data_IF_639684153333
#
_entry.id   IF_639684153333
#
_cell.length_a   1.000
_cell.length_b   1.000
_cell.length_c   1.000
_cell.angle_alpha   90.00
_cell.angle_beta   90.00
_cell.angle_gamma   90.00
#
_symmetry.space_group_name_H-M   'P 1'
#
loop_
_entity.id
_entity.type
_entity.pdbx_description
1 polymer ?
#
# COMPACT_ATOMS: atom_id res chain seq x y z
N UNK A 1 28.36 -36.79 0.22
CA UNK A 1 27.94 -36.92 1.75
C UNK A 1 27.76 -35.05 1.75
N UNK A 2 26.77 -34.11 1.89
CA UNK A 2 26.61 -33.23 2.32
C UNK A 2 26.42 -32.95 3.78
N UNK A 3 26.81 -31.85 3.92
CA UNK A 3 26.55 -31.40 5.55
C UNK A 3 24.77 -31.36 6.06
N UNK A 4 23.90 -31.88 6.83
CA UNK A 4 22.85 -32.07 7.01
C UNK A 4 22.98 -30.61 7.68
N UNK A 5 21.47 -29.51 7.53
CA UNK A 5 21.32 -28.79 8.11
C UNK A 5 20.66 -28.93 9.52
N UNK A 6 21.02 -28.37 10.85
CA UNK A 6 20.12 -28.37 12.00
C UNK A 6 18.94 -28.39 12.18
N UNK A 7 17.98 -29.32 13.20
CA UNK A 7 16.75 -28.59 13.19
C UNK A 7 16.25 -27.66 13.79
N UNK A 8 17.10 -26.94 14.18
CA UNK A 8 17.32 -25.54 14.81
C UNK A 8 16.36 -24.58 13.44
N UNK A 9 16.73 -24.17 12.17
CA UNK A 9 15.87 -23.71 11.17
C UNK A 9 14.74 -23.79 10.94
N UNK A 10 13.91 -25.10 11.35
CA UNK A 10 12.82 -25.47 11.63
C UNK A 10 11.62 -24.93 12.79
N UNK A 11 12.56 -24.51 13.36
CA UNK A 11 12.10 -24.25 15.26
C UNK A 11 12.13 -22.99 15.41
N UNK A 12 12.81 -22.06 14.53
CA UNK A 12 12.65 -20.51 14.96
C UNK A 12 11.65 -19.74 13.85
N UNK A 13 11.20 -20.42 13.18
CA UNK A 13 9.45 -20.14 11.73
C UNK A 13 8.66 -20.66 12.93
N UNK A 14 8.96 -21.44 14.03
CA UNK A 14 7.85 -22.02 14.85
C UNK A 14 7.70 -21.16 16.08
N UNK A 15 8.67 -20.76 16.82
CA UNK A 15 9.06 -19.95 18.17
C UNK A 15 8.40 -18.59 17.59
N UNK A 16 8.34 -18.08 16.27
CA UNK A 16 7.72 -16.31 15.94
C UNK A 16 6.16 -16.87 16.20
N UNK A 17 5.39 -18.48 15.89
CA UNK A 17 4.23 -18.18 16.34
C UNK A 17 4.03 -18.71 17.94
N UNK A 18 4.84 -19.06 18.65
CA UNK A 18 4.60 -19.53 20.32
C UNK A 18 4.32 -18.41 21.41
N UNK A 19 4.87 -17.33 21.13
CA UNK A 19 4.56 -16.43 22.39
C UNK A 19 3.42 -15.97 22.69
N UNK A 20 2.61 -16.90 23.38
CA UNK A 20 1.16 -16.34 23.02
C UNK A 20 0.22 -17.46 24.42
N UNK A 21 0.95 -18.21 25.40
CA UNK A 21 0.87 -18.98 26.12
C UNK A 21 1.72 -18.60 27.51
N UNK A 22 0.68 -18.12 28.40
CA UNK A 22 0.92 -17.74 29.87
C UNK A 22 -0.95 -17.63 30.20
N UNK A 23 -1.41 -18.36 30.99
CA UNK A 23 -3.06 -17.98 31.97
C UNK A 23 -2.25 -17.22 32.42
N UNK A 24 -3.09 -16.07 32.90
CA UNK A 24 -3.29 -15.01 34.35
C UNK A 24 -4.79 -15.30 34.60
N UNK A 25 -5.07 -15.44 36.16
CA UNK A 25 -6.08 -15.96 36.28
C UNK A 25 -6.41 -14.41 37.00
N UNK A 26 -8.54 -14.11 36.79
CA UNK A 26 -8.87 -13.12 37.13
C UNK A 26 -9.60 -12.98 38.23
N UNK A 27 -8.54 -13.04 39.11
CA UNK A 27 -9.02 -12.48 40.48
C UNK A 27 -7.46 -12.49 41.71
N UNK A 28 -7.49 -10.81 41.06
CA UNK A 28 -6.80 -9.67 42.49
C UNK A 28 -7.31 -8.36 41.57
N UNK A 29 -7.63 -7.41 41.89
CA UNK A 29 -7.66 -7.22 43.37
C UNK A 29 -8.42 -5.34 43.33
N UNK A 30 -9.05 -5.17 44.02
CA UNK A 30 -10.10 -4.23 44.04
C UNK A 30 -9.84 -3.45 45.46
N UNK A 31 -9.33 -2.62 45.51
CA UNK A 31 -9.87 -1.28 46.29
C UNK A 31 -9.16 0.42 45.90
N UNK A 32 -9.80 1.38 45.66
CA UNK A 32 -10.29 3.09 46.07
C UNK A 32 -8.84 3.95 45.97
N UNK A 33 -8.99 4.55 45.71
CA UNK A 33 -8.06 6.44 46.11
C UNK A 33 -8.41 7.89 45.83
N UNK A 34 -9.69 7.85 46.45
CA UNK A 34 -10.00 9.36 46.12
C UNK A 34 -9.18 10.64 45.85
N UNK A 35 -10.87 11.44 44.88
CA UNK A 35 -9.94 12.69 44.43
C UNK A 35 -10.11 13.91 45.84
N UNK A 36 -9.23 14.79 45.25
CA UNK A 36 -10.08 16.23 45.18
C UNK A 36 -9.91 17.51 44.13
N UNK A 37 -11.31 18.40 44.63
CA UNK A 37 -10.61 19.79 44.10
C UNK A 37 -11.94 20.69 44.58
N UNK A 38 -11.61 21.92 44.98
CA UNK A 38 -11.96 22.63 43.66
C UNK A 38 -10.42 23.75 43.76
N UNK A 39 -10.32 24.93 43.09
CA UNK A 39 -11.35 26.16 43.23
C UNK A 39 -10.85 26.77 42.06
N UNK A 40 -11.41 28.15 42.18
CA UNK A 40 -10.84 29.57 41.14
C UNK A 40 -9.85 30.76 41.69
N UNK A 41 -9.99 31.25 40.69
CA UNK A 41 -9.35 32.75 40.63
C UNK A 41 -8.90 33.71 39.19
N UNK A 42 -9.57 34.79 38.91
CA UNK A 42 -9.25 36.15 38.80
C UNK A 42 -8.63 36.04 37.00
N UNK A 43 -8.80 36.98 36.46
CA UNK A 43 -8.77 37.96 35.43
C UNK A 43 -7.61 38.56 35.00
N UNK A 44 -7.31 39.17 34.02
CA UNK A 44 -6.89 40.36 33.03
C UNK A 44 -7.16 40.68 31.85
N UNK A 45 -7.24 41.76 31.22
CA UNK A 45 -7.66 42.37 29.96
C UNK A 45 -6.90 43.41 29.62
N UNK A 46 -7.28 43.09 27.99
CA UNK A 46 -7.20 44.40 26.82
C UNK A 46 -5.74 45.00 26.46
N UNK A 47 -5.36 46.01 25.94
CA UNK A 47 -6.56 46.62 25.09
C UNK A 47 -6.44 46.52 23.07
N UNK A 48 -6.65 46.69 22.16
CA UNK A 48 -6.52 46.81 20.44
C UNK A 48 -6.06 47.93 19.59
N UNK A 49 -5.02 47.92 18.94
CA UNK A 49 -4.61 48.73 17.74
C UNK A 49 -3.60 48.32 16.72
N UNK A 50 -3.93 48.76 15.55
CA UNK A 50 -5.15 49.81 14.74
C UNK A 50 -5.10 49.12 13.00
N UNK A 51 -5.75 49.69 12.27
CA UNK A 51 -6.69 49.55 10.95
C UNK A 51 -5.66 50.35 10.05
N UNK A 52 -5.66 49.50 8.68
CA UNK A 52 -5.43 49.63 7.53
C UNK A 52 -4.40 50.35 6.78
N UNK A 53 -4.09 50.00 5.63
CA UNK A 53 -3.25 50.71 4.34
C UNK A 53 -1.61 50.49 5.11
N UNK A 54 -0.59 50.83 3.35
CA UNK A 54 -0.61 50.67 2.59
C UNK A 54 -0.30 49.42 1.61
N UNK A 55 -0.39 49.42 0.18
CA UNK A 55 0.36 48.79 -0.92
C UNK A 55 1.73 48.27 -0.87
N UNK A 56 1.60 46.84 -0.97
CA UNK A 56 2.88 46.57 -2.11
C UNK A 56 2.62 46.16 -3.03
N UNK A 57 3.05 45.72 -4.39
CA UNK A 57 2.51 45.17 -5.71
C UNK A 57 2.63 43.74 -5.06
N UNK A 58 1.83 42.64 -6.21
CA UNK A 58 2.15 40.93 -5.96
C UNK A 58 3.38 40.82 -6.81
N UNK A 59 3.88 39.74 -6.20
CA UNK A 59 4.28 38.93 -6.54
C UNK A 59 4.04 37.52 -6.54
N UNK A 60 2.80 36.80 -6.79
CA UNK A 60 2.29 35.61 -6.78
C UNK A 60 3.61 34.92 -7.57
N UNK A 61 4.59 34.29 -6.92
CA UNK A 61 5.05 32.75 -7.33
C UNK A 61 3.81 31.94 -6.90
N UNK A 62 3.19 31.43 -8.58
CA UNK A 62 2.36 30.33 -8.32
C UNK A 62 2.67 28.92 -8.25
N UNK A 63 2.55 28.70 -6.69
CA UNK A 63 2.51 27.05 -6.51
C UNK A 63 1.39 26.64 -7.40
N UNK A 64 1.93 25.56 -7.78
CA UNK A 64 1.51 24.78 -9.16
C UNK A 64 -0.27 24.08 -8.90
N UNK A 65 -0.69 24.76 -9.38
CA UNK A 65 -2.04 23.89 -9.34
C UNK A 65 -2.31 22.37 -9.34
N UNK A 66 -2.86 21.42 -8.27
CA UNK A 66 -2.68 20.45 -8.74
C UNK A 66 -3.78 20.49 -9.39
N UNK A 67 -3.77 19.52 -10.92
CA UNK A 67 -4.65 19.53 -11.87
C UNK A 67 -5.80 18.47 -11.44
N UNK A 68 -7.24 19.25 -11.87
CA UNK A 68 -8.41 19.08 -12.17
C UNK A 68 -8.76 17.73 -11.93
N UNK A 69 -8.95 16.59 -11.00
CA UNK A 69 -9.18 15.43 -10.15
C UNK A 69 -9.54 14.31 -11.45
N UNK A 70 -10.36 14.86 -12.25
CA UNK A 70 -11.45 14.10 -13.35
C UNK A 70 -9.69 14.03 -14.38
N UNK A 71 -9.22 14.87 -14.56
CA UNK A 71 -7.55 14.50 -15.72
C UNK A 71 -6.83 13.77 -15.16
N UNK A 72 -7.00 13.17 -13.75
CA UNK A 72 -5.61 12.59 -13.10
C UNK A 72 -6.39 10.86 -12.91
N UNK A 73 -7.38 10.56 -13.69
CA UNK A 73 -7.55 9.25 -14.32
C UNK A 73 -8.24 9.35 -15.12
N UNK A 74 -7.89 10.36 -16.29
CA UNK A 74 -8.35 10.10 -18.06
C UNK A 74 -8.45 9.23 -18.32
N UNK A 75 -6.61 8.47 -18.42
CA UNK A 75 -5.85 7.27 -18.99
C UNK A 75 -6.20 6.46 -18.60
N UNK A 76 -7.33 6.20 -17.90
CA UNK A 76 -8.32 4.62 -17.90
C UNK A 76 -8.88 4.59 -18.55
N UNK A 77 -9.29 5.07 -19.60
CA UNK A 77 -10.62 5.43 -20.38
C UNK A 77 -10.53 5.71 -21.84
N UNK A 78 -10.74 5.17 -22.56
CA UNK A 78 -11.41 5.62 -24.10
C UNK A 78 -9.81 5.53 -24.23
N UNK A 79 -9.75 6.24 -25.50
CA UNK A 79 -8.70 6.76 -26.20
C UNK A 79 -7.02 7.16 -26.06
N UNK A 80 -7.24 7.38 -24.37
CA UNK A 80 -6.26 8.15 -23.22
C UNK A 80 -5.86 6.49 -22.82
N UNK A 81 -6.47 5.55 -22.74
CA UNK A 81 -6.05 3.98 -22.39
C UNK A 81 -5.29 3.16 -23.58
N UNK A 82 -5.74 3.58 -24.79
CA UNK A 82 -4.98 2.66 -26.11
C UNK A 82 -3.51 3.30 -25.28
N UNK A 83 -3.72 4.73 -25.83
CA UNK A 83 -2.33 5.52 -25.87
C UNK A 83 -1.57 5.47 -25.09
N UNK A 84 -2.07 5.45 -23.58
CA UNK A 84 -1.29 4.93 -22.29
C UNK A 84 -0.54 3.62 -22.43
N UNK A 85 -1.46 2.74 -22.63
CA UNK A 85 -1.15 1.37 -22.94
C UNK A 85 0.19 0.90 -24.29
N UNK A 86 0.01 1.67 -25.36
CA UNK A 86 1.24 1.73 -26.22
C UNK A 86 2.28 2.20 -25.73
N UNK A 87 2.01 3.49 -25.47
CA UNK A 87 3.77 4.10 -24.89
C UNK A 87 4.41 3.04 -23.35
N UNK A 88 3.54 2.86 -23.03
CA UNK A 88 3.99 1.87 -21.82
C UNK A 88 4.51 0.38 -22.48
N UNK A 89 3.93 0.27 -23.65
CA UNK A 89 4.58 -1.30 -23.56
C UNK A 89 3.40 -2.47 -23.63
N UNK A 90 2.62 -1.95 -23.58
CA UNK A 90 1.21 -2.85 -22.83
C UNK A 90 0.66 -3.54 -24.21
N UNK A 91 0.29 -4.70 -24.66
CA UNK A 91 -0.28 -4.85 -25.52
C UNK A 91 -1.71 -5.30 -25.31
N UNK A 92 -2.75 -5.60 -26.78
CA UNK A 92 -3.96 -6.33 -26.91
C UNK A 92 -3.89 -8.16 -26.18
N UNK A 93 -2.91 -8.82 -25.97
CA UNK A 93 -3.04 -9.89 -25.30
C UNK A 93 -2.79 -9.51 -23.61
N UNK A 94 -2.40 -8.57 -22.84
CA UNK A 94 -2.22 -7.97 -21.59
C UNK A 94 -3.61 -7.07 -21.09
N UNK A 95 -4.92 -6.39 -22.58
CA UNK A 95 -5.67 -6.27 -21.71
C UNK A 95 -6.65 -7.30 -21.71
N UNK A 96 -6.68 -8.21 -22.88
CA UNK A 96 -7.32 -9.49 -22.41
C UNK A 96 -7.23 -10.38 -21.47
N UNK A 97 -5.76 -10.57 -20.92
CA UNK A 97 -5.23 -11.00 -19.34
C UNK A 97 -6.35 -9.99 -18.19
N UNK A 98 -5.80 -8.58 -18.24
CA UNK A 98 -6.80 -7.83 -17.53
C UNK A 98 -8.13 -8.45 -16.99
N UNK A 99 -8.76 -8.34 -18.42
CA UNK A 99 -10.33 -8.31 -18.47
C UNK A 99 -10.82 -9.69 -17.97
N UNK A 100 -9.85 -10.86 -18.09
CA UNK A 100 -10.24 -12.46 -17.65
C UNK A 100 -9.50 -12.04 -16.21
N UNK A 101 -8.92 -11.41 -15.98
CA UNK A 101 -8.98 -10.97 -14.28
C UNK A 101 -9.64 -10.78 -13.44
N UNK A 102 -10.20 -10.10 -14.42
CA UNK A 102 -11.15 -9.24 -13.49
C UNK A 102 -12.88 -10.13 -13.31
N UNK A 103 -12.77 -10.77 -14.48
CA UNK A 103 -14.29 -11.17 -14.81
C UNK A 103 -13.99 -12.51 -14.05
N UNK A 104 -12.76 -13.43 -13.93
CA UNK A 104 -12.16 -14.16 -12.61
C UNK A 104 -12.70 -13.49 -11.06
N UNK A 105 -11.97 -12.16 -10.49
CA UNK A 105 -12.77 -11.69 -9.59
C UNK A 105 -14.01 -11.49 -9.14
N UNK A 106 -14.75 -10.82 -10.71
CA UNK A 106 -15.91 -11.40 -10.10
C UNK A 106 -17.39 -12.30 -10.30
N UNK A 107 -16.25 -13.50 -10.69
CA UNK A 107 -17.28 -14.84 -10.51
C UNK A 107 -17.09 -15.39 -9.24
N UNK A 108 -16.17 -14.94 -8.60
CA UNK A 108 -15.98 -15.30 -6.95
C UNK A 108 -16.00 -14.22 -5.40
N UNK A 109 -16.88 -13.36 -6.37
CA UNK A 109 -17.39 -12.54 -5.51
C UNK A 109 -18.51 -12.55 -4.98
N UNK A 110 -18.21 -13.10 -3.21
CA UNK A 110 -19.29 -13.46 -2.31
C UNK A 110 -21.00 -12.34 -2.58
N UNK A 111 -22.07 -12.93 -2.01
CA UNK A 111 -23.37 -12.25 -2.16
C UNK A 111 -22.75 -11.08 -1.09
N UNK A 112 -22.25 -11.26 -0.14
CA UNK A 112 -22.44 -9.93 0.55
C UNK A 112 -21.37 -8.71 0.00
N UNK A 113 -20.86 -9.05 -0.92
CA UNK A 113 -19.92 -8.36 -1.73
C UNK A 113 -17.86 -8.05 -1.47
N UNK A 114 -17.76 -9.41 -0.23
CA UNK A 114 -16.48 -9.14 0.33
C UNK A 114 -16.18 -9.97 -0.76
N UNK A 115 -14.51 -10.15 -0.66
CA UNK A 115 -13.43 -11.23 -1.03
C UNK A 115 -12.83 -11.94 -0.19
N UNK A 116 -12.54 -13.07 -0.54
CA UNK A 116 -11.55 -14.14 0.22
C UNK A 116 -12.87 -14.77 1.36
N UNK A 117 -12.28 -15.87 2.19
CA UNK A 117 -12.82 -16.85 2.76
C UNK A 117 -12.94 -16.01 4.43
N UNK A 118 -13.91 -16.33 4.93
CA UNK A 118 -14.18 -15.72 6.20
C UNK A 118 -13.08 -16.28 7.32
N UNK A 119 -11.90 -15.62 7.70
CA UNK A 119 -10.67 -16.07 8.38
C UNK A 119 -10.23 -14.94 9.26
N UNK A 120 -9.86 -15.12 10.52
CA UNK A 120 -9.25 -14.27 11.03
C UNK A 120 -7.93 -14.74 11.26
N UNK A 121 -6.81 -13.91 11.15
CA UNK A 121 -5.59 -14.30 11.28
C UNK A 121 -4.75 -13.16 12.87
N UNK A 122 -4.59 -13.67 13.61
CA UNK A 122 -3.82 -13.20 14.49
C UNK A 122 -3.27 -11.83 14.69
N UNK A 123 -2.15 -11.91 13.54
CA UNK A 123 -1.57 -10.54 13.31
C UNK A 123 -1.47 -9.72 11.80
N UNK A 124 -3.15 -10.24 11.19
CA UNK A 124 -3.81 -9.36 10.08
C UNK A 124 -5.07 -8.89 10.13
N UNK A 125 -6.01 -9.69 11.72
CA UNK A 125 -7.39 -9.57 11.31
C UNK A 125 -8.14 -9.79 10.30
N UNK A 126 -8.83 -9.60 10.01
CA UNK A 126 -9.98 -10.58 9.22
C UNK A 126 -9.31 -9.85 7.08
N UNK A 127 -8.58 -11.30 6.42
CA UNK A 127 -8.30 -10.57 5.34
C UNK A 127 -9.40 -10.28 4.62
N UNK A 128 -10.73 -10.12 4.47
CA UNK A 128 -11.14 -9.65 3.53
C UNK A 128 -11.32 -7.99 3.12
N UNK A 129 -10.92 -7.42 4.14
CA UNK A 129 -10.77 -6.28 4.29
C UNK A 129 -9.56 -5.78 3.04
N UNK A 130 -8.74 -6.20 3.56
CA UNK A 130 -7.10 -5.98 2.37
C UNK A 130 -8.07 -6.61 1.09
N UNK A 131 -8.29 -8.12 1.07
CA UNK A 131 -8.28 -8.51 0.24
C UNK A 131 -9.55 -8.06 -0.82
N UNK A 132 -11.13 -7.15 -0.38
CA UNK A 132 -12.10 -6.60 -0.96
C UNK A 132 -11.01 -5.45 -1.70
N UNK A 133 -10.00 -4.75 -0.87
CA UNK A 133 -9.58 -3.80 -1.11
C UNK A 133 -8.75 -3.58 -2.34
N UNK A 134 -7.88 -5.07 -2.67
CA UNK A 134 -6.96 -5.05 -3.74
C UNK A 134 -7.64 -5.41 -4.72
N UNK A 135 -8.98 -6.46 -4.86
CA UNK A 135 -10.16 -6.48 -5.74
C UNK A 135 -10.80 -5.02 -6.71
N UNK A 136 -11.10 -4.19 -5.55
CA UNK A 136 -11.48 -3.14 -5.59
C UNK A 136 -10.35 -1.75 -6.61
N UNK A 137 -9.40 -2.36 -6.09
CA UNK A 137 -7.81 -1.14 -7.06
C UNK A 137 -7.95 -1.90 -8.23
N UNK A 138 -7.69 -3.22 -8.42
CA UNK A 138 -7.86 -3.74 -9.93
C UNK A 138 -9.57 -3.25 -10.53
N UNK A 139 -10.27 -3.26 -9.95
CA UNK A 139 -11.53 -2.72 -11.23
C UNK A 139 -11.69 -1.28 -11.56
N UNK A 140 -10.88 -0.59 -10.25
CA UNK A 140 -10.91 0.75 -10.46
C UNK A 140 -9.19 1.35 -11.86
N UNK A 141 -8.52 0.51 -11.22
CA UNK A 141 -7.86 1.00 -12.44
C UNK A 141 -8.03 0.41 -13.85
N UNK A 142 -8.20 -1.16 -14.03
CA UNK A 142 -8.89 -0.66 -15.58
C UNK A 142 -10.11 0.26 -15.80
N UNK A 143 -10.77 1.00 -14.83
CA UNK A 143 -11.30 2.60 -14.87
C UNK A 143 -12.54 1.72 -14.95
N UNK A 144 -13.17 0.89 -14.12
CA UNK A 144 -14.47 0.44 -14.06
C UNK A 144 -14.75 1.29 -12.15
N UNK A 145 -16.07 1.50 -12.59
CA UNK A 145 -16.68 2.26 -11.83
C UNK A 145 -18.10 2.13 -10.66
N UNK A 146 -18.54 1.89 -9.51
CA UNK A 146 -19.71 1.72 -9.12
C UNK A 146 -20.95 2.73 -10.35
N UNK A 147 -20.35 3.76 -10.75
CA UNK A 147 -21.45 4.61 -11.19
C UNK A 147 -22.07 4.44 -12.57
N UNK A 148 -21.30 3.77 -13.41
CA UNK A 148 -21.05 3.52 -15.20
C UNK A 148 -21.76 2.22 -15.07
N UNK A 149 -22.81 2.09 -15.79
CA UNK A 149 -23.19 1.26 -16.72
C UNK A 149 -22.66 0.71 -17.39
N UNK A 150 -21.86 -1.09 -16.64
CA UNK A 150 -21.00 -1.88 -17.64
C UNK A 150 -21.05 -2.92 -16.68
N UNK A 151 -20.42 -4.29 -17.30
CA UNK A 151 -20.51 -5.41 -16.90
C UNK A 151 -19.83 -5.69 -15.01
N UNK A 152 -18.85 -4.48 -14.65
CA UNK A 152 -18.36 -4.79 -13.46
C UNK A 152 -18.56 -4.07 -12.36
N UNK A 153 -19.88 -3.05 -12.31
CA UNK A 153 -20.39 -1.94 -11.88
C UNK A 153 -20.98 -2.58 -10.76
N UNK A 154 -22.00 -3.43 -10.28
CA UNK A 154 -22.74 -4.11 -9.64
C UNK A 154 -21.39 -4.90 -8.81
N UNK A 155 -20.33 -5.14 -9.20
CA UNK A 155 -19.23 -6.12 -8.67
C UNK A 155 -18.46 -5.13 -7.44
N UNK A 156 -18.20 -3.89 -8.16
CA UNK A 156 -17.74 -2.43 -7.18
C UNK A 156 -18.35 -1.84 -6.33
N UNK A 157 -19.87 -1.70 -6.72
CA UNK A 157 -20.89 -1.05 -5.84
C UNK A 157 -20.84 -2.02 -4.54
N UNK A 158 -21.22 -2.93 -4.55
CA UNK A 158 -20.98 -4.09 -3.53
C UNK A 158 -19.75 -4.49 -3.10
N UNK A 159 -18.61 -3.95 -3.07
CA UNK A 159 -17.14 -4.38 -2.25
C UNK A 159 -17.51 -3.25 -1.79
N UNK A 160 -17.49 -1.74 -2.59
CA UNK A 160 -17.42 -0.67 -1.70
C UNK A 160 -18.12 -0.36 -0.54
N UNK A 161 -19.90 -0.91 -0.58
CA UNK A 161 -20.79 -0.87 -0.26
C UNK A 161 -20.43 -1.79 1.49
N UNK A 162 -19.71 -3.19 1.19
CA UNK A 162 -19.40 -3.70 2.22
C UNK A 162 -17.96 -3.21 2.97
N UNK A 163 -16.80 -2.62 2.26
CA UNK A 163 -16.06 -2.06 3.17
C UNK A 163 -16.89 -0.68 3.74
N UNK A 164 -17.28 0.01 3.35
CA UNK A 164 -18.50 1.53 4.20
C UNK A 164 -18.74 0.40 5.56
N UNK A 165 -19.50 -1.09 5.37
CA UNK A 165 -20.42 -1.64 6.28
C UNK A 165 -19.35 -2.14 7.47
N UNK A 166 -17.94 -2.00 7.34
CA UNK A 166 -17.00 -2.49 8.21
C UNK A 166 -16.12 -1.33 8.88
N UNK A 167 -16.43 -0.24 8.16
CA UNK A 167 -15.43 0.72 8.76
C UNK A 167 -16.04 1.52 10.33
N UNK A 168 -15.03 1.06 11.55
CA UNK A 168 -15.42 2.02 12.63
C UNK A 168 -15.66 3.27 11.79
N UNK A 169 -17.01 4.18 12.65
CA UNK A 169 -16.97 5.09 12.52
C UNK A 169 -16.43 6.24 13.45
N UNK A 170 -15.95 5.90 15.12
CA UNK A 170 -15.72 6.85 15.59
C UNK A 170 -14.02 6.62 15.39
N UNK A 171 -13.31 5.66 14.90
CA UNK A 171 -11.44 5.88 14.53
C UNK A 171 -11.35 6.01 13.03
N UNK A 172 -12.81 5.38 12.25
CA UNK A 172 -12.22 5.72 10.94
C UNK A 172 -11.40 4.25 10.03
N UNK A 173 -11.69 3.39 11.05
CA UNK A 173 -10.79 1.86 10.80
C UNK A 173 -11.45 1.53 10.13
N UNK A 174 -10.47 0.27 9.04
CA UNK A 174 -11.60 -1.07 8.35
C UNK A 174 -11.36 -1.92 8.89
N UNK A 175 -12.91 -2.37 9.90
CA UNK A 175 -13.09 -3.97 10.02
C UNK A 175 -11.74 -4.16 10.86
N UNK A 176 -11.87 -5.81 12.01
CA UNK A 176 -10.96 -6.07 12.33
C UNK A 176 -9.69 -6.08 11.11
N UNK A 177 -8.74 -5.15 11.46
CA UNK A 177 -7.56 -5.61 10.29
C UNK A 177 -6.58 -4.67 10.81
N UNK A 178 -5.20 -5.42 10.19
CA UNK A 178 -3.79 -4.43 10.25
C UNK A 178 -3.98 -3.32 9.43
N UNK A 179 -2.77 -2.62 9.74
CA UNK A 179 -2.49 -1.40 8.92
C UNK A 179 -2.45 -1.50 7.77
N UNK A 180 -1.93 -2.77 6.74
CA UNK A 180 -1.87 -3.22 6.06
C UNK A 180 -3.80 -3.06 4.88
N UNK A 181 -4.47 -3.91 5.88
CA UNK A 181 -6.17 -3.95 5.25
C UNK A 181 -6.95 -2.36 5.19
N UNK A 182 -6.53 -2.16 6.30
CA UNK A 182 -6.63 -0.01 6.45
C UNK A 182 -5.94 0.62 5.03
N UNK A 183 -4.27 0.47 4.97
CA UNK A 183 -3.92 1.80 4.12
C UNK A 183 -4.42 1.23 2.77
N UNK A 184 -4.51 -0.44 2.34
CA UNK A 184 -4.78 -0.66 0.66
C UNK A 184 -6.53 -0.37 1.21
N UNK A 185 -7.35 -0.55 2.37
CA UNK A 185 -9.02 0.74 2.14
C UNK A 185 -9.08 1.44 1.90
N UNK A 186 -8.46 2.19 2.22
CA UNK A 186 -8.00 4.03 2.58
C UNK A 186 -7.39 4.12 1.08
N UNK A 187 -6.54 3.52 0.13
CA UNK A 187 -5.98 3.72 -0.94
C UNK A 187 -7.21 3.53 -2.26
N UNK A 188 -7.74 2.02 -1.83
CA UNK A 188 -9.02 1.78 -3.06
C UNK A 188 -10.60 3.08 -2.94
N UNK A 189 -10.64 3.98 -1.79
CA UNK A 189 -11.86 4.49 -1.69
C UNK A 189 -11.20 6.01 -2.10
N UNK A 190 -10.11 6.32 -1.69
CA UNK A 190 -8.90 7.23 -2.24
C UNK A 190 -9.04 7.45 -3.87
N UNK A 191 -8.92 6.23 -4.68
CA UNK A 191 -9.30 6.16 -6.01
C UNK A 191 -10.63 6.18 -6.17
N UNK A 192 -11.57 5.33 -5.84
CA UNK A 192 -12.98 5.33 -6.25
C UNK A 192 -13.34 6.74 -6.25
N UNK A 193 -13.46 7.64 -4.82
CA UNK A 193 -13.93 8.91 -4.94
C UNK A 193 -13.24 9.70 -5.55
N UNK A 194 -11.62 9.98 -6.33
CA UNK A 194 -11.09 10.44 -7.22
C UNK A 194 -11.72 10.47 -8.30
N UNK A 195 -12.30 9.48 -8.84
CA UNK A 195 -12.89 9.39 -10.57
C UNK A 195 -14.08 9.34 -10.09
N UNK A 196 -14.71 9.14 -8.99
CA UNK A 196 -16.32 9.09 -9.02
C UNK A 196 -16.96 10.46 -8.43
N UNK A 197 -16.31 11.07 -7.62
CA UNK A 197 -16.92 12.08 -6.85
C UNK A 197 -17.93 12.05 -5.81
N UNK A 198 -18.28 10.23 -5.17
CA UNK A 198 -19.82 10.30 -4.59
C UNK A 198 -19.60 10.93 -3.26
N UNK A 199 -20.65 11.41 -3.02
CA UNK A 199 -20.64 12.00 -1.60
C UNK A 199 -20.66 10.92 -0.74
N UNK A 200 -21.14 9.61 -0.75
CA UNK A 200 -21.04 8.61 -0.16
C UNK A 200 -20.13 8.00 0.32
N UNK A 201 -18.71 8.73 -0.31
CA UNK A 201 -17.53 7.70 -0.04
C UNK A 201 -16.90 8.73 0.65
N UNK A 202 -17.42 10.46 0.40
CA UNK A 202 -15.84 11.62 1.02
C UNK A 202 -15.87 11.46 2.75
N UNK A 203 -17.24 10.61 3.41
CA UNK A 203 -16.89 10.84 4.60
C UNK A 203 -15.93 9.96 5.64
N UNK A 204 -16.51 8.35 4.68
CA UNK A 204 -15.74 7.48 5.05
C UNK A 204 -14.16 7.57 4.65
N UNK A 205 -13.85 8.25 3.71
CA UNK A 205 -12.39 8.31 3.11
C UNK A 205 -11.76 9.70 3.98
N UNK A 206 -12.75 10.76 4.35
CA UNK A 206 -11.83 11.66 5.29
C UNK A 206 -11.35 10.76 7.03
N UNK A 207 -12.40 9.93 7.48
CA UNK A 207 -12.17 9.10 8.27
C UNK A 207 -10.83 8.12 8.82
N UNK A 208 -11.24 7.71 7.27
CA UNK A 208 -9.65 6.70 7.06
C UNK A 208 -8.71 7.34 6.98
N UNK A 209 -8.11 8.57 6.00
CA UNK A 209 -7.42 9.18 5.86
C UNK A 209 -6.52 9.55 7.32
N UNK A 210 -7.65 10.35 8.21
CA UNK A 210 -7.66 10.69 9.87
C UNK A 210 -6.78 9.54 10.45
N UNK A 211 -7.15 8.38 10.71
CA UNK A 211 -6.77 7.36 10.94
C UNK A 211 -5.43 6.67 10.28
N UNK A 212 -5.05 6.97 9.30
CA UNK A 212 -3.92 6.98 8.52
C UNK A 212 -2.51 7.78 9.52
N UNK A 213 -3.07 9.48 9.17
CA UNK A 213 -2.61 10.12 9.95
C UNK A 213 -2.14 9.79 11.60
N UNK A 214 -3.13 9.92 12.04
CA UNK A 214 -2.92 9.82 13.60
C UNK A 214 -2.41 8.75 14.39
N UNK A 215 -2.36 7.66 13.31
CA UNK A 215 -1.55 6.21 13.62
C UNK A 215 -0.37 6.31 13.40
N UNK A 216 0.12 7.13 12.15
CA UNK A 216 1.66 7.76 12.02
C UNK A 216 2.61 7.69 13.67
N UNK A 217 3.43 6.62 12.80
CA UNK A 217 4.31 6.80 14.62
C UNK A 217 5.31 7.85 14.42
N UNK A 218 5.27 8.58 16.01
CA UNK A 218 6.37 9.45 16.36
C UNK A 218 7.38 8.80 17.30
N UNK A 219 8.44 9.51 17.14
CA UNK A 219 9.50 9.01 17.78
C UNK A 219 10.90 9.72 18.28
N UNK A 220 11.84 10.09 18.99
CA UNK A 220 13.24 10.66 19.03
C UNK A 220 13.82 10.00 18.05
N UNK A 221 13.39 8.67 18.23
CA UNK A 221 15.10 7.97 17.30
C UNK A 221 14.34 8.53 15.77
N UNK A 222 15.00 8.94 14.69
CA UNK A 222 14.67 9.21 13.47
C UNK A 222 14.66 7.87 12.74
N UNK A 223 14.91 7.11 12.98
CA UNK A 223 14.60 5.31 12.53
C UNK A 223 13.44 5.41 12.61
N UNK A 224 12.79 5.67 13.79
CA UNK A 224 11.13 5.16 13.98
C UNK A 224 10.26 5.94 13.79
N UNK A 225 10.46 7.36 13.54
CA UNK A 225 9.93 9.02 13.48
C UNK A 225 8.79 8.72 11.42
N UNK A 226 7.70 8.97 11.44
CA UNK A 226 7.13 8.99 10.41
C UNK A 226 6.46 7.46 9.22
N UNK A 227 7.26 6.71 10.24
CA UNK A 227 6.85 5.35 9.66
C UNK A 227 5.04 4.97 9.78
N UNK A 228 5.24 3.72 9.56
CA UNK A 228 3.61 2.98 10.15
C UNK A 228 3.83 1.14 10.23
N UNK A 229 3.80 1.01 11.52
CA UNK A 229 4.03 -0.61 12.07
C UNK A 229 2.87 -1.51 11.76
N UNK A 230 2.99 -2.18 12.26
CA UNK A 230 1.81 -3.44 11.48
C UNK A 230 0.25 -3.29 12.31
N UNK A 231 0.23 -2.63 13.38
CA UNK A 231 -0.78 -2.25 14.55
C UNK A 231 -0.68 -0.64 14.14
N UNK A 232 -1.86 -0.40 14.07
CA UNK A 232 -2.04 1.10 14.87
C UNK A 232 -2.12 0.83 16.68
N UNK A 233 -1.80 2.45 16.74
CA UNK A 233 -2.09 2.17 18.61
C UNK A 233 -3.67 1.96 18.89
N UNK A 234 -3.78 1.23 19.23
CA UNK A 234 -5.28 0.72 19.84
C UNK A 234 -5.13 -0.14 21.41
N UNK A 235 -5.50 0.71 22.55
CA UNK A 235 -5.42 -0.11 24.06
C UNK A 235 -4.96 -1.81 24.42
N UNK A 236 -6.24 -1.96 23.08
CA UNK A 236 -6.24 -3.66 23.48
C UNK A 236 -5.23 -4.40 22.59
N UNK A 237 -4.47 -4.04 21.88
CA UNK A 237 -3.57 -4.55 20.98
C UNK A 237 -1.90 -3.86 21.21
N UNK A 238 -1.14 -5.33 21.10
CA UNK A 238 0.29 -5.08 21.77
C UNK A 238 0.92 -4.22 20.68
N UNK A 239 1.68 -3.13 21.28
CA UNK A 239 2.37 -2.00 20.24
C UNK A 239 3.42 -2.48 19.68
N UNK A 240 3.69 -2.59 18.55
CA UNK A 240 4.31 -2.59 17.85
C UNK A 240 5.12 -1.57 17.25
N UNK A 241 6.61 -1.51 17.77
CA UNK A 241 7.59 -0.02 17.90
C UNK A 241 7.71 0.00 16.86
N UNK A 242 7.95 -1.30 16.20
CA UNK A 242 8.88 -0.99 14.45
C UNK A 242 8.14 -0.67 13.66
N UNK A 243 8.23 0.41 12.73
CA UNK A 243 7.62 0.60 11.45
C UNK A 243 7.96 0.03 10.50
N UNK A 244 7.41 -0.29 9.52
CA UNK A 244 7.96 -1.21 8.20
C UNK A 244 7.69 -0.47 7.18
N UNK A 245 8.74 -0.58 5.76
CA UNK A 245 8.62 0.15 4.76
C UNK A 245 7.53 -0.57 3.92
N UNK A 246 7.09 -1.97 4.40
CA UNK A 246 6.34 -2.35 3.48
C UNK A 246 4.64 -2.19 3.29
N UNK A 247 4.76 -1.60 5.28
CA UNK A 247 3.67 -0.92 5.64
C UNK A 247 3.24 0.55 5.09
N UNK A 248 4.46 0.83 5.01
CA UNK A 248 4.01 2.90 5.04
C UNK A 248 4.18 2.77 3.61
N UNK A 249 4.97 2.57 2.46
CA UNK A 249 4.46 2.60 1.38
C UNK A 249 2.25 2.71 0.90
N UNK A 250 2.20 1.98 1.26
CA UNK A 250 0.40 1.46 1.56
C UNK A 250 -0.30 2.57 2.09
N UNK A 251 0.32 3.26 3.19
CA UNK A 251 0.07 4.83 3.19
C UNK A 251 0.13 5.63 2.39
N UNK A 252 1.37 5.71 2.49
CA UNK A 252 2.39 6.62 1.49
C UNK A 252 0.96 6.91 0.00
N UNK A 253 0.57 5.56 -0.37
CA UNK A 253 0.00 5.61 -1.75
C UNK A 253 -1.61 5.79 -1.20
N UNK A 254 -2.30 5.57 -0.43
CA UNK A 254 -3.52 6.05 0.14
C UNK A 254 -3.81 7.23 0.52
N UNK A 255 -2.64 8.54 0.99
CA UNK A 255 -2.66 9.72 1.33
C UNK A 255 -2.24 10.74 0.02
N UNK A 256 -1.11 9.80 -0.83
CA UNK A 256 -1.15 10.51 -2.05
C UNK A 256 -2.45 10.70 -3.26
N UNK A 257 -3.51 9.17 -2.64
CA UNK A 257 -4.18 9.15 -3.29
C UNK A 257 -5.63 10.03 -3.01
N UNK A 258 -5.89 10.24 -1.73
CA UNK A 258 -6.51 11.12 -1.26
C UNK A 258 -6.11 12.78 -1.85
N UNK A 259 -4.99 12.86 -1.35
CA UNK A 259 -4.34 14.57 -1.94
C UNK A 259 -5.08 14.72 -3.55
N UNK A 260 -5.04 13.75 -4.60
CA UNK A 260 -5.25 13.46 -5.95
C UNK A 260 -6.70 13.76 -5.21
N UNK A 261 -7.68 12.96 -4.95
CA UNK A 261 -8.72 13.44 -4.50
C UNK A 261 -9.37 14.55 -4.10
N UNK A 262 -8.40 14.94 -3.45
CA UNK A 262 -8.92 16.52 -2.93
C UNK A 262 -9.11 16.40 -1.51
N UNK A 263 -9.11 15.42 -0.77
CA UNK A 263 -9.03 15.24 0.63
C UNK A 263 -7.90 16.16 1.79
N UNK A 264 -7.91 17.00 2.02
CA UNK A 264 -6.51 17.40 3.25
C UNK A 264 -5.87 16.48 3.67
N UNK A 265 -4.77 16.54 3.02
CA UNK A 265 -3.50 15.80 4.19
C UNK A 265 -2.11 16.53 4.66
N UNK A 266 -1.86 16.23 5.39
CA UNK A 266 -0.96 17.01 6.34
C UNK A 266 0.23 16.87 5.04
N UNK A 267 1.07 17.76 4.81
CA UNK A 267 2.31 18.17 4.09
C UNK A 267 3.49 17.55 5.23
N UNK A 268 3.02 17.95 6.60
CA UNK A 268 4.34 17.30 7.54
C UNK A 268 4.46 15.58 7.72
N UNK A 269 2.41 14.88 7.58
CA UNK A 269 2.76 13.80 7.56
C UNK A 269 3.66 13.12 6.39
N UNK A 270 3.47 13.79 4.99
CA UNK A 270 4.69 12.84 3.83
C UNK A 270 5.58 13.43 4.19
N UNK A 271 6.19 14.48 4.71
CA UNK A 271 7.80 15.14 5.12
C UNK A 271 8.14 13.72 5.95
N UNK A 272 7.65 13.39 6.88
CA UNK A 272 7.71 12.44 8.01
C UNK A 272 7.93 10.74 7.34
N UNK A 273 6.95 10.91 6.49
CA UNK A 273 7.02 9.55 5.55
C UNK A 273 8.28 9.50 4.88
N UNK A 274 9.00 10.83 4.25
CA UNK A 274 10.25 10.73 3.16
C UNK A 274 11.30 10.53 4.48
N UNK A 275 11.57 10.93 5.39
CA UNK A 275 12.52 10.75 6.28
C UNK A 275 12.24 9.56 6.95
N UNK A 276 11.35 8.51 7.25
CA UNK A 276 11.66 7.19 7.35
C UNK A 276 12.04 6.62 6.28
N UNK A 277 11.37 6.62 4.95
CA UNK A 277 11.75 6.33 3.83
C UNK A 277 13.56 6.41 3.83
N UNK A 278 13.99 7.63 4.03
CA UNK A 278 15.42 7.72 3.65
C UNK A 278 16.34 6.88 4.96
N UNK A 279 15.82 7.28 6.13
CA UNK A 279 16.29 6.60 7.37
C UNK A 279 16.10 5.04 6.99
N UNK A 280 15.21 4.72 6.34
CA UNK A 280 15.75 3.09 6.70
C UNK A 280 16.92 2.58 5.20
N UNK A 281 17.57 3.38 4.39
CA UNK A 281 18.37 3.30 3.81
C UNK A 281 19.72 2.51 4.79
N UNK A 282 19.96 1.32 3.49
CA UNK A 282 21.54 0.83 4.36
C UNK A 282 22.72 0.81 3.38
N UNK A 283 23.64 2.02 3.25
CA UNK A 283 24.57 2.00 2.79
C UNK A 283 25.42 0.43 2.26
N UNK A 284 26.06 -0.29 3.49
CA UNK A 284 25.99 -1.73 3.73
C UNK A 284 25.75 -2.16 3.09
N UNK A 285 24.43 -2.71 2.94
CA UNK A 285 23.78 -3.15 2.32
C UNK A 285 23.28 -3.24 0.77
N UNK A 286 23.44 -1.94 0.46
CA UNK A 286 23.09 -1.48 -0.92
C UNK A 286 21.91 -1.56 -1.03
N UNK A 287 20.66 -1.45 -0.08
CA UNK A 287 19.16 -1.88 0.30
C UNK A 287 18.81 -1.00 1.27
N UNK A 288 17.15 -0.59 1.24
CA UNK A 288 16.51 -1.02 2.22
C UNK A 288 16.15 -1.24 3.37
N UNK A 289 16.14 -1.33 4.68
CA UNK A 289 16.01 -2.29 5.95
C UNK A 289 14.47 -2.60 6.27
N UNK A 290 14.30 -3.65 6.25
CA UNK A 290 12.56 -3.98 6.67
C UNK A 290 11.96 -3.09 7.56
N UNK A 291 12.80 -2.81 8.85
CA UNK A 291 12.46 -2.02 9.56
C UNK A 291 13.82 -1.74 10.29
N UNK A 292 13.62 -1.29 11.81
CA UNK A 292 15.18 -1.13 12.91
C UNK A 292 14.93 -2.12 13.86
N UNK A 293 14.03 -3.07 13.70
CA UNK A 293 13.88 -4.10 14.51
C UNK A 293 15.58 -4.88 15.07
N UNK A 294 15.71 -4.58 16.23
CA UNK A 294 17.55 -5.24 16.21
C UNK A 294 16.92 -6.93 16.31
N UNK A 295 16.18 -7.15 16.66
CA UNK A 295 16.14 -8.82 16.72
C UNK A 295 15.68 -9.46 15.51
N UNK A 296 15.29 -8.36 13.98
CA UNK A 296 15.18 -8.98 12.76
C UNK A 296 16.66 -8.18 12.00
N UNK A 297 17.32 -7.53 12.57
CA UNK A 297 18.38 -7.07 11.73
C UNK A 297 19.50 -7.81 12.47
N UNK A 298 19.69 -8.71 13.43
CA UNK A 298 20.73 -10.13 13.61
C UNK A 298 20.17 -11.31 12.89
N UNK A 299 19.07 -11.61 11.67
CA UNK A 299 18.54 -12.17 11.09
C UNK A 299 19.88 -12.57 10.28
N UNK A 300 19.71 -14.02 9.01
CA UNK A 300 19.95 -13.67 8.09
C UNK A 300 19.14 -12.63 6.96
N UNK A 301 18.39 -12.34 7.24
CA UNK A 301 17.15 -11.81 6.49
C UNK A 301 16.88 -10.16 6.65
N UNK A 302 17.95 -9.14 7.04
CA UNK A 302 17.51 -7.81 7.27
C UNK A 302 17.20 -7.13 6.37
N UNK A 303 16.70 -7.62 4.96
CA UNK A 303 16.24 -6.81 4.41
C UNK A 303 15.26 -8.19 3.51
N UNK A 304 14.04 -7.57 3.21
CA UNK A 304 13.25 -8.87 2.13
C UNK A 304 13.04 -8.02 0.90
N UNK A 305 13.10 -9.15 -0.21
CA UNK A 305 13.17 -8.58 -1.61
C UNK A 305 12.21 -7.68 -2.07
N UNK A 306 11.02 -7.89 -1.47
CA UNK A 306 9.97 -6.65 -2.00
C UNK A 306 10.55 -5.18 -0.89
N UNK A 307 11.00 -5.13 -0.40
CA UNK A 307 11.52 -3.64 0.82
C UNK A 307 12.49 -2.81 -0.14
N UNK A 308 13.30 -2.85 -0.84
CA UNK A 308 14.11 -1.76 -1.84
C UNK A 308 13.08 -1.34 -2.54
N UNK A 309 12.45 -2.51 -3.28
CA UNK A 309 11.65 -1.63 -4.37
C UNK A 309 10.62 -0.94 -4.28
N UNK A 310 9.72 -1.16 -2.73
CA UNK A 310 8.50 -0.21 -2.27
C UNK A 310 9.34 1.14 -1.58
N UNK A 311 10.37 0.76 -0.84
CA UNK A 311 11.05 2.39 -0.47
C UNK A 311 11.59 3.13 -2.09
N UNK A 312 11.96 2.58 -3.05
CA UNK A 312 12.06 3.59 -4.28
C UNK A 312 10.59 4.31 -4.56
N UNK A 313 9.84 3.63 -4.47
CA UNK A 313 7.99 3.57 -5.07
C UNK A 313 7.83 4.86 -4.14
N UNK A 314 8.15 4.47 -3.02
CA UNK A 314 7.74 5.34 -1.79
C UNK A 314 8.65 6.66 -1.70
N UNK A 315 9.87 6.61 -2.14
CA UNK A 315 10.81 7.99 -2.64
C UNK A 315 9.86 8.19 -3.53
N UNK A 316 9.98 8.10 -4.66
CA UNK A 316 9.39 8.53 -6.10
C UNK A 316 8.01 9.28 -5.88
N UNK A 317 6.90 9.00 -5.25
CA UNK A 317 5.90 9.10 -4.33
C UNK A 317 5.71 10.78 -3.93
N UNK A 318 7.17 10.44 -3.07
CA UNK A 318 7.32 11.59 -2.19
C UNK A 318 8.76 12.67 -2.41
N UNK A 319 8.46 12.56 -3.76
CA UNK A 319 9.52 13.62 -4.37
C UNK A 319 10.81 13.28 -3.54
N UNK A 320 11.49 11.98 -4.18
CA UNK A 320 12.96 11.78 -3.77
C UNK A 320 13.69 12.37 -4.74
N UNK A 321 15.02 12.65 -4.02
CA UNK A 321 15.92 12.97 -5.67
C UNK A 321 16.21 11.87 -5.93
N UNK A 322 16.21 11.85 -7.23
CA UNK A 322 16.43 10.90 -8.54
C UNK A 322 18.39 10.51 -8.59
N UNK A 323 18.79 11.77 -8.46
CA UNK A 323 20.47 11.80 -8.78
C UNK A 323 21.12 11.01 -7.47
N UNK A 324 20.42 11.23 -6.17
CA UNK A 324 20.79 10.62 -5.17
C UNK A 324 21.08 9.03 -4.51
N UNK A 325 22.15 8.84 -3.85
CA UNK A 325 22.80 7.31 -3.59
C UNK A 325 21.50 6.53 -3.29
N UNK A 326 20.20 6.50 -2.72
CA UNK A 326 19.21 6.33 -1.79
C UNK A 326 18.40 5.63 -3.47
N UNK A 327 18.56 6.03 -4.15
CA UNK A 327 17.55 5.92 -5.32
C UNK A 327 18.05 5.35 -6.44
N UNK A 328 19.11 5.31 -6.76
CA UNK A 328 20.65 4.84 -7.56
C UNK A 328 20.38 3.35 -6.55
N UNK A 329 20.55 3.46 -5.86
CA UNK A 329 20.93 2.08 -5.07
C UNK A 329 19.34 1.09 -5.10
N UNK A 330 17.97 1.94 -5.14
CA UNK A 330 17.11 0.97 -5.63
C UNK A 330 16.82 0.58 -7.01
N UNK A 331 17.83 0.97 -7.81
CA UNK A 331 17.73 0.84 -9.27
C UNK A 331 18.61 -0.25 -9.44
N UNK A 332 19.52 0.00 -9.06
CA UNK A 332 20.97 -1.14 -9.04
C UNK A 332 20.36 -2.50 -8.39
N UNK A 333 19.69 -2.06 -7.00
CA UNK A 333 19.17 -3.54 -6.74
C UNK A 333 17.90 -4.60 -7.39
N UNK A 334 17.12 -3.80 -7.77
CA UNK A 334 15.87 -4.02 -8.77
C UNK A 334 17.12 -4.74 -10.21
N UNK A 335 17.70 -4.10 -10.60
CA UNK A 335 18.33 -4.74 -12.22
C UNK A 335 19.28 -5.81 -12.11
N UNK A 336 20.16 -6.09 -10.69
CA UNK A 336 20.58 -7.40 -10.24
C UNK A 336 19.98 -8.17 -10.01
N UNK A 337 18.16 -8.44 -9.98
CA UNK A 337 17.81 -9.58 -9.69
C UNK A 337 16.53 -9.88 -10.73
N UNK A 338 16.35 -11.96 -10.42
CA UNK A 338 15.82 -12.27 -11.41
C UNK A 338 14.42 -12.49 -11.31
N UNK A 339 13.43 -12.04 -12.53
CA UNK A 339 12.19 -12.67 -12.84
C UNK A 339 12.10 -13.79 -12.74
N UNK A 340 11.34 -15.08 -12.33
CA UNK A 340 11.00 -16.02 -12.58
C UNK A 340 10.98 -16.28 -14.11
N UNK A 341 11.46 -17.69 -14.46
CA UNK A 341 11.24 -17.82 -15.92
C UNK A 341 9.84 -18.92 -16.10
N UNK A 342 9.48 -19.71 -15.35
CA UNK A 342 8.57 -20.30 -15.44
C UNK A 342 7.00 -19.36 -14.16
N UNK A 343 5.46 -19.94 -14.52
CA UNK A 343 4.94 -19.35 -13.52
C UNK A 343 4.88 -20.63 -12.29
N UNK A 344 5.49 -20.70 -11.27
CA UNK A 344 5.67 -21.98 -10.35
C UNK A 344 6.01 -21.15 -9.12
N UNK A 345 5.99 -21.97 -7.95
CA UNK A 345 6.52 -22.00 -6.04
C UNK A 345 8.24 -22.16 -6.45
N UNK A 346 8.50 -21.53 -5.67
CA UNK A 346 10.14 -21.69 -6.08
C UNK A 346 10.25 -21.97 -4.34
N UNK A 347 11.65 -22.14 -3.91
CA UNK A 347 12.33 -22.15 -2.51
C UNK A 347 11.75 -21.29 -2.00
N UNK A 348 11.78 -21.08 -0.24
CA UNK A 348 11.57 -20.06 0.60
C UNK A 348 12.74 -19.34 0.47
N UNK A 349 14.33 -19.79 0.56
CA UNK A 349 14.79 -19.32 0.20
C UNK A 349 15.67 -18.95 -0.76
N UNK A 350 14.97 -19.33 -2.15
CA UNK A 350 14.91 -18.20 -3.52
C UNK A 350 13.83 -16.82 -3.55
N UNK A 351 12.52 -17.55 -2.70
CA UNK A 351 11.59 -16.40 -2.58
C UNK A 351 12.49 -15.12 -1.72
N UNK A 352 12.50 -15.41 -0.70
CA UNK A 352 13.58 -14.44 0.51
C UNK A 352 14.52 -13.56 0.28
N UNK A 353 15.86 -14.90 -0.70
CA UNK A 353 16.80 -14.44 -0.95
C UNK A 353 16.97 -13.58 -2.68
N UNK A 354 15.98 -14.02 -3.24
CA UNK A 354 16.01 -13.66 -5.12
C UNK A 354 15.57 -13.19 -5.21
N UNK A 355 13.86 -13.10 -4.45
CA UNK A 355 12.55 -12.39 -5.34
C UNK A 355 11.58 -13.19 -5.76
N UNK A 356 12.31 -14.39 -6.07
CA UNK A 356 11.34 -15.22 -7.38
C UNK A 356 10.22 -16.02 -6.63
N UNK A 357 8.74 -15.97 -7.43
CA UNK A 357 7.49 -15.97 -7.40
C UNK A 357 7.28 -14.74 -6.11
N UNK A 358 8.11 -13.86 -6.09
CA UNK A 358 7.42 -12.76 -4.61
C UNK A 358 6.74 -11.96 -5.77
N UNK A 359 5.70 -11.96 -5.90
CA UNK A 359 4.56 -11.03 -6.08
C UNK A 359 4.76 -9.56 -5.32
N UNK A 360 4.88 -9.62 -4.59
CA UNK A 360 4.96 -7.90 -4.22
C UNK A 360 5.77 -7.10 -4.30
N UNK A 361 7.12 -8.29 -4.17
CA UNK A 361 8.87 -7.14 -4.87
C UNK A 361 8.49 -7.21 -6.45
N UNK A 362 7.65 -7.73 -7.25
CA UNK A 362 7.26 -7.84 -8.46
C UNK A 362 6.64 -6.86 -8.68
N UNK A 363 5.10 -6.26 -7.74
CA UNK A 363 4.34 -5.20 -8.18
C UNK A 363 5.28 -3.88 -8.11
N UNK A 364 5.58 -3.63 -6.43
CA UNK A 364 6.71 -2.64 -6.51
C UNK A 364 7.92 -2.53 -7.30
N UNK A 365 8.99 -3.99 -8.00
CA UNK A 365 9.23 -3.25 -8.98
C UNK A 365 8.77 -2.31 -10.09
N UNK A 366 7.82 -3.37 -10.83
CA UNK A 366 6.95 -2.79 -11.62
C UNK A 366 6.49 -1.46 -11.35
N UNK A 367 6.18 -1.44 -10.37
CA UNK A 367 6.09 0.63 -10.05
C UNK A 367 6.76 1.30 -10.67
N UNK A 368 8.31 0.72 -9.56
CA UNK A 368 9.55 1.49 -9.52
C UNK A 368 10.04 2.00 -10.77
N UNK A 369 10.05 0.81 -11.87
CA UNK A 369 10.68 0.67 -12.87
C UNK A 369 10.23 1.30 -13.94
N UNK A 370 8.43 1.45 -14.06
CA UNK A 370 7.49 2.24 -14.95
C UNK A 370 7.31 3.75 -14.85
N UNK A 371 7.82 4.15 -13.71
CA UNK A 371 8.04 5.46 -12.73
C UNK A 371 9.70 5.85 -13.84
N UNK A 372 10.35 4.79 -13.67
CA UNK A 372 12.04 5.51 -14.00
C UNK A 372 11.66 5.31 -15.90
N UNK A 373 11.11 4.86 -16.44
CA UNK A 373 11.45 4.26 -17.51
C UNK A 373 12.45 3.66 -18.08
N UNK A 374 12.71 4.48 -19.43
CA UNK A 374 13.87 4.17 -20.41
C UNK A 374 14.43 2.26 -20.65
N UNK A 375 14.84 2.04 -20.84
CA UNK A 375 15.72 0.50 -21.16
C UNK A 375 15.37 -0.06 -20.64
N UNK A 376 15.47 0.09 -18.86
CA UNK A 376 15.26 -0.86 -17.58
C UNK A 376 13.51 -0.79 -17.55
N UNK A 377 12.75 -0.14 -17.60
CA UNK A 377 11.56 -0.89 -17.84
C UNK A 377 11.02 -1.24 -18.80
N UNK A 378 11.98 -0.86 -19.95
CA UNK A 378 11.59 -2.01 -21.75
C UNK A 378 12.05 -3.68 -20.97
N UNK A 379 13.48 -4.31 -21.00
CA UNK A 379 13.64 -5.07 -20.28
C UNK A 379 12.86 -6.06 -19.09
N UNK A 380 12.53 -5.18 -18.55
CA UNK A 380 11.89 -5.42 -17.12
C UNK A 380 9.90 -5.99 -17.37
N UNK A 381 9.49 -4.92 -18.30
CA UNK A 381 8.39 -4.69 -19.14
C UNK A 381 7.90 -6.45 -19.70
N UNK A 382 8.90 -6.57 -20.99
CA UNK A 382 8.91 -7.50 -21.10
C UNK A 382 9.04 -8.97 -21.22
N UNK A 383 9.59 -9.20 -20.15
CA UNK A 383 9.73 -10.20 -19.71
C UNK A 383 8.79 -10.34 -18.59
N UNK A 384 8.40 -9.34 -17.54
CA UNK A 384 7.24 -9.07 -17.19
C UNK A 384 6.01 -9.92 -18.33
N UNK A 385 5.27 -9.34 -19.07
CA UNK A 385 4.18 -9.69 -19.63
C UNK A 385 4.28 -11.33 -20.18
N UNK A 386 5.65 -11.41 -20.76
CA UNK A 386 5.36 -12.83 -21.08
C UNK A 386 5.11 -13.98 -19.75
N UNK A 387 6.31 -13.69 -18.66
CA UNK A 387 5.43 -14.57 -17.69
C UNK A 387 4.16 -14.45 -16.74
N UNK A 388 3.52 -13.04 -17.00
CA UNK A 388 1.87 -12.76 -16.32
C UNK A 388 0.71 -13.37 -17.16
N UNK A 389 1.19 -13.27 -18.90
CA UNK A 389 0.30 -13.83 -20.20
C UNK A 389 0.46 -15.23 -20.07
N UNK A 390 1.82 -15.59 -19.86
CA UNK A 390 1.87 -17.13 -19.84
C UNK A 390 1.46 -17.61 -18.35
N UNK A 391 1.14 -17.24 -17.18
CA UNK A 391 0.82 -17.78 -16.19
C UNK A 391 -0.41 -17.85 -15.90
N UNK A 392 -1.29 -17.58 -16.81
CA UNK A 392 -2.86 -17.34 -17.04
C UNK A 392 -3.72 -18.34 -16.82
N UNK A 393 -4.20 -19.30 -16.02
CA UNK A 393 -5.02 -20.15 -16.01
C UNK A 393 -6.50 -20.11 -17.11
N UNK A 394 -6.88 -20.43 -17.66
CA UNK A 394 -8.45 -20.55 -18.77
C UNK A 394 -9.76 -19.91 -18.04
N UNK A 395 -9.49 -19.99 -16.67
CA UNK A 395 -10.47 -19.18 -15.90
C UNK A 395 -10.28 -17.44 -15.60
N UNK A 396 -9.14 -17.14 -16.00
CA UNK A 396 -8.57 -15.88 -16.05
C UNK A 396 -8.07 -15.81 -14.79
N UNK A 397 -8.09 -16.84 -13.65
CA UNK A 397 -7.25 -16.50 -12.50
C UNK A 397 -5.49 -17.08 -12.69
N UNK A 398 -4.83 -16.16 -11.74
CA UNK A 398 -3.30 -16.87 -11.76
C UNK A 398 -3.37 -17.84 -10.77
N UNK A 399 -2.72 -19.25 -10.83
CA UNK A 399 -2.12 -19.96 -9.71
C UNK A 399 -1.41 -19.27 -8.86
N UNK A 400 -1.69 -19.92 -7.40
CA UNK A 400 -1.10 -19.26 -5.75
C UNK A 400 0.36 -19.83 -6.29
N UNK A 401 1.77 -19.00 -6.30
CA UNK A 401 2.99 -19.38 -6.46
C UNK A 401 3.88 -18.60 -5.32
N UNK A 402 3.26 -17.79 -4.79
CA UNK A 402 3.84 -17.10 -3.46
C UNK A 402 3.56 -17.14 -1.88
N UNK A 403 4.58 -17.37 -1.56
CA UNK A 403 4.36 -17.66 0.08
C UNK A 403 3.56 -16.51 0.83
N UNK A 404 3.45 -15.17 0.25
CA UNK A 404 2.23 -14.30 0.18
C UNK A 404 0.74 -14.33 0.19
N UNK A 405 1.02 -15.05 -0.74
CA UNK A 405 -0.99 -15.73 -1.31
C UNK A 405 -1.17 -16.98 -0.39
N UNK A 406 -0.55 -17.73 0.06
CA UNK A 406 -0.64 -18.82 0.91
C UNK A 406 -0.62 -17.92 2.52
N UNK A 407 -0.07 -16.47 2.97
CA UNK A 407 -0.34 -15.98 4.45
C UNK A 407 -1.64 -15.33 3.79
N UNK A 408 -2.17 -15.15 2.77
CA UNK A 408 -3.18 -14.16 1.99
C UNK A 408 -4.46 -15.54 2.58
N UNK A 409 -4.18 -16.21 2.12
CA UNK A 409 -4.96 -17.83 2.34
C UNK A 409 -5.74 -18.00 1.25
N UNK A 410 -5.06 -17.76 0.18
CA UNK A 410 -5.31 -18.06 -1.30
C UNK A 410 -5.27 -19.72 -1.59
N UNK A 411 -6.19 -20.35 -2.19
CA UNK A 411 -6.32 -21.59 -2.22
C UNK A 411 -6.69 -21.61 -3.70
N UNK A 412 -6.69 -23.01 -4.47
CA UNK A 412 -7.31 -23.47 -6.05
C UNK A 412 -8.73 -22.75 -6.29
N UNK A 413 -9.19 -22.55 -4.94
CA UNK A 413 -10.79 -22.05 -5.27
C UNK A 413 -11.26 -20.45 -4.83
N UNK A 414 -9.68 -20.17 -4.24
CA UNK A 414 -9.98 -18.61 -3.77
C UNK A 414 -8.38 -17.90 -4.02
N UNK A 415 -8.35 -17.36 -5.26
CA UNK A 415 -7.32 -17.10 -5.79
C UNK A 415 -6.89 -15.24 -5.99
N UNK A 416 -7.58 -14.90 -5.09
CA UNK A 416 -7.93 -13.66 -4.86
C UNK A 416 -6.66 -12.53 -5.00
N UNK A 417 -5.50 -12.72 -3.87
CA UNK A 417 -4.17 -11.97 -3.50
C UNK A 417 -3.69 -12.44 -5.00
N UNK A 418 -3.37 -13.29 -5.73
CA UNK A 418 -2.69 -13.86 -6.88
C UNK A 418 -3.10 -13.18 -8.26
N UNK A 419 -4.22 -12.93 -8.57
CA UNK A 419 -5.28 -12.75 -9.18
C UNK A 419 -5.02 -10.93 -8.98
N UNK A 420 -5.59 -10.19 -8.10
CA UNK A 420 -5.91 -8.92 -8.12
C UNK A 420 -4.04 -8.65 -8.10
N UNK A 421 -2.93 -8.95 -7.60
CA UNK A 421 -1.95 -8.36 -7.90
C UNK A 421 -1.58 -8.88 -9.49
N UNK A 422 -1.60 -9.91 -10.02
CA UNK A 422 -1.14 -9.66 -11.35
C UNK A 422 -1.81 -8.80 -12.12
N UNK A 423 -2.80 -8.95 -11.83
CA UNK A 423 -4.30 -7.80 -12.57
C UNK A 423 -3.23 -6.40 -12.61
N UNK A 424 -3.05 -5.89 -11.20
CA UNK A 424 -2.25 -4.32 -10.56
C UNK A 424 -1.33 -4.34 -11.96
N UNK A 425 -0.31 -5.45 -11.89
CA UNK A 425 1.04 -4.72 -12.45
C UNK A 425 0.62 -4.70 -14.07
N UNK A 426 -0.05 -5.67 -14.45
CA UNK A 426 -0.79 -5.47 -15.81
C UNK A 426 -1.56 -4.43 -16.62
N UNK A 427 -2.20 -3.75 -15.60
CA UNK A 427 -2.74 -2.30 -15.27
C UNK A 427 -1.71 -1.09 -15.78
N UNK A 428 -0.38 -1.15 -14.91
CA UNK A 428 0.95 -0.22 -14.63
C UNK A 428 0.44 0.70 -15.75
N UNK A 429 0.51 0.45 -17.18
CA UNK A 429 0.55 1.34 -17.82
C UNK A 429 -0.25 2.98 -18.45
N UNK A 430 -1.35 2.13 -17.74
CA UNK A 430 -2.87 3.43 -17.39
C UNK A 430 -3.08 3.83 -15.70
N UNK A 431 -3.15 3.06 -15.34
CA UNK A 431 -3.17 3.07 -13.74
C UNK A 431 -3.03 4.22 -13.26
N UNK A 432 -1.22 4.40 -13.52
CA UNK A 432 -0.47 5.55 -12.68
C UNK A 432 0.10 6.80 -13.76
N UNK A 433 -0.74 7.32 -14.73
CA UNK A 433 -0.29 8.20 -15.13
C UNK A 433 -1.32 9.66 -14.67
N UNK A 434 -1.25 9.33 -12.81
CA UNK A 434 -1.25 10.48 -12.34
C UNK A 434 -0.95 11.82 -12.25
N UNK A 435 -1.44 12.94 -11.71
CA UNK A 435 -0.46 14.21 -11.69
C UNK A 435 0.75 14.41 -10.81
N UNK A 436 0.90 12.33 -9.89
CA UNK A 436 2.08 12.73 -8.92
C UNK A 436 2.75 12.30 -10.14
N UNK A 437 3.21 11.57 -11.24
CA UNK A 437 4.12 10.62 -11.97
C UNK A 437 4.59 12.22 -13.26
N UNK A 438 2.91 12.65 -13.76
CA UNK A 438 3.64 13.67 -14.82
C UNK A 438 3.57 14.93 -14.77
N UNK A 439 3.62 15.74 -13.21
CA UNK A 439 3.89 16.93 -12.45
C UNK A 439 5.55 17.24 -12.62
N UNK A 440 6.39 15.62 -12.67
CA UNK A 440 7.80 16.00 -13.28
C UNK A 440 8.62 15.91 -14.14
N UNK A 441 7.44 15.77 -15.41
CA UNK A 441 8.23 15.83 -16.60
C UNK A 441 8.30 17.45 -17.31
N UNK A 442 8.23 18.38 -16.46
CA UNK A 442 7.75 19.87 -16.32
C UNK A 442 9.10 20.13 -15.70
N UNK A 443 10.06 19.51 -15.06
CA UNK A 443 11.81 19.55 -14.74
C UNK A 443 12.56 19.36 -15.29
N UNK A 444 12.55 19.18 -16.52
CA UNK A 444 13.86 18.82 -17.44
C UNK A 444 14.15 20.31 -18.19
#
# INVERSE_FOLDING_TARGET
MGPELPAEAADLAREASSVGARRIDPTAMVRRGRRPAPAAGATSAAPPAARMLVQARRAQVGVPESPRPAMAHAQRRGTAKRRALQRGGGSAETEAAVLAGLRYLKSIQRRNGSWGRNHRHNKYGDFRVGKTALCLLAFLGSGHTHQENGEFQETVRRGLDWLISQQDRPTGHFGDSSAYGHGISTYAFAEAYAMTRDPRLRGPLRRAVGRVVTAQMTSRERKLDGGWPYYYRDPDRRHDRFPRMSVSVWQVMALKSARIGGINVPETSLQRAKRFVLAAHDPRLHAFRYNHDPEWLSTSYPTLPGTTPAALFALQLLGGDRTGEEYQTGLRYIGRRPLMTRWRRYSDEEFATRGLSNLYYYYYATLALFFEGGDAWKQWNSRLTRLLVGGQDRDGSWRPVSYYAEYARDTDRDRVYTTAMSVLMLEVYYRYFTPLLTSMEKSK
#
